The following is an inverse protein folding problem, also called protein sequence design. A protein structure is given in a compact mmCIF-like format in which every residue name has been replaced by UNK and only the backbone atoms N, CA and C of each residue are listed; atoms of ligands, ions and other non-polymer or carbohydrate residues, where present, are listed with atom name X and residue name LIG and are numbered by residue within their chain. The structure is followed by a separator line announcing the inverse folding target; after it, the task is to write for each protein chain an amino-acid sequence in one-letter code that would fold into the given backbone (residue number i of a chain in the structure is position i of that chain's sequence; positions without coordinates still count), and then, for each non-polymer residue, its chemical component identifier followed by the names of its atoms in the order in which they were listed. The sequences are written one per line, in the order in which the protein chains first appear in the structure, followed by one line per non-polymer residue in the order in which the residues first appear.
data_IF_201227057628
#
_entry.id   IF_201227057628
#
_cell.length_a   1.000
_cell.length_b   1.000
_cell.length_c   1.000
_cell.angle_alpha   90.00
_cell.angle_beta   90.00
_cell.angle_gamma   90.00
#
_symmetry.space_group_name_H-M   'P 1'
#
loop_
_entity.id
_entity.type
_entity.pdbx_description
1 polymer ?
#
# COMPACT_ATOMS: atom_id res chain seq x y z
N UNK A 1 -13.68 -28.95 5.79
CA UNK A 1 -13.63 -27.23 6.10
C UNK A 1 -15.54 -26.51 5.27
N UNK A 2 -15.43 -25.05 6.18
CA UNK A 2 -16.14 -24.36 5.62
C UNK A 2 -15.88 -23.42 4.63
N UNK A 3 -16.62 -23.70 3.12
CA UNK A 3 -16.04 -22.68 2.20
C UNK A 3 -16.37 -21.29 2.30
N UNK A 4 -16.76 -20.70 3.53
CA UNK A 4 -16.86 -19.28 3.91
C UNK A 4 -15.29 -18.60 4.38
N UNK A 5 -15.09 -20.04 5.11
CA UNK A 5 -13.65 -19.78 6.03
C UNK A 5 -12.55 -19.77 4.85
N UNK A 6 -12.59 -20.40 3.81
CA UNK A 6 -11.87 -20.42 2.94
C UNK A 6 -11.68 -19.14 2.17
N UNK A 7 -13.09 -18.25 1.73
CA UNK A 7 -13.13 -17.05 1.33
C UNK A 7 -12.58 -16.12 1.80
N UNK A 8 -13.12 -16.12 3.41
CA UNK A 8 -12.37 -14.92 4.11
C UNK A 8 -10.87 -15.01 4.53
N UNK A 9 -10.35 -16.10 4.21
CA UNK A 9 -8.91 -16.35 4.45
C UNK A 9 -8.11 -15.67 3.28
N UNK A 10 -8.78 -16.00 2.29
CA UNK A 10 -8.38 -15.70 0.72
C UNK A 10 -7.80 -14.27 0.23
N UNK A 11 -9.58 -13.15 1.06
CA UNK A 11 -9.89 -12.18 1.06
C UNK A 11 -8.55 -10.99 1.85
N UNK A 12 -8.79 -11.74 3.11
CA UNK A 12 -7.88 -10.79 4.16
C UNK A 12 -6.24 -11.30 3.24
N UNK A 13 -5.61 -12.44 3.41
CA UNK A 13 -4.28 -12.70 2.66
C UNK A 13 -4.00 -11.83 1.61
N UNK A 14 -4.92 -12.04 0.23
CA UNK A 14 -4.98 -10.99 -0.95
C UNK A 14 -4.26 -9.51 -0.29
N UNK A 15 -5.57 -8.90 0.12
CA UNK A 15 -5.35 -7.64 1.12
C UNK A 15 -4.15 -7.25 2.01
N UNK A 16 -3.56 -8.45 3.18
CA UNK A 16 -2.67 -8.36 3.35
C UNK A 16 -1.23 -8.09 3.05
N UNK A 17 -0.82 -8.92 1.41
CA UNK A 17 -0.06 -8.96 0.24
C UNK A 17 -0.17 -7.65 -0.67
N UNK A 18 -1.32 -7.19 -1.03
CA UNK A 18 -1.82 -5.43 -1.10
C UNK A 18 -0.98 -4.48 -0.08
N UNK A 19 -1.00 -4.93 0.97
CA UNK A 19 -1.28 -3.70 2.01
C UNK A 19 0.67 -3.47 1.97
N UNK A 20 1.15 -4.93 2.01
CA UNK A 20 2.91 -4.70 1.59
C UNK A 20 3.11 -4.16 0.70
N UNK A 21 2.65 -4.50 -0.67
CA UNK A 21 3.03 -3.69 -1.70
C UNK A 21 3.01 -2.51 -1.63
N UNK A 22 1.64 -2.05 -1.32
CA UNK A 22 1.71 -0.50 -0.83
C UNK A 22 2.82 -0.19 -0.01
N UNK A 23 2.99 -0.48 1.17
CA UNK A 23 4.50 -0.17 2.07
C UNK A 23 5.48 -0.22 0.92
N UNK A 24 5.88 -1.15 0.24
CA UNK A 24 7.12 -1.00 -0.14
C UNK A 24 7.21 0.31 -1.50
N UNK A 25 5.93 0.19 -1.72
CA UNK A 25 6.26 1.45 -2.92
C UNK A 25 6.32 2.75 -2.20
N UNK A 26 5.59 2.59 -0.98
CA UNK A 26 6.16 4.22 -0.24
C UNK A 26 6.90 4.24 0.24
N UNK A 27 7.75 3.28 0.52
CA UNK A 27 9.33 3.35 1.05
C UNK A 27 10.30 3.29 0.04
N UNK A 28 10.38 3.06 -1.35
CA UNK A 28 10.70 3.16 -2.30
C UNK A 28 10.50 5.00 -2.99
N UNK A 29 9.39 5.34 -3.15
CA UNK A 29 8.94 6.42 -3.50
C UNK A 29 9.24 8.04 -2.53
N UNK A 30 10.08 8.60 -3.10
CA UNK A 30 10.10 9.90 -2.62
C UNK A 30 8.87 10.92 -3.05
N UNK A 31 8.32 11.51 -1.77
CA UNK A 31 7.24 12.48 -2.19
C UNK A 31 7.43 13.68 -1.78
N UNK A 32 8.63 14.04 -1.62
CA UNK A 32 9.17 15.61 -1.95
C UNK A 32 8.84 16.13 0.05
N UNK A 33 8.22 15.47 0.26
CA UNK A 33 7.48 16.00 2.16
C UNK A 33 7.60 14.47 2.80
N UNK A 34 8.47 14.68 3.73
CA UNK A 34 8.35 13.28 5.00
C UNK A 34 7.30 13.20 5.63
N UNK A 35 6.41 14.54 5.94
CA UNK A 35 4.79 13.92 5.88
C UNK A 35 4.30 13.36 5.19
N UNK A 36 4.25 13.90 3.62
CA UNK A 36 3.03 13.16 3.02
C UNK A 36 3.77 11.81 2.80
N UNK A 37 4.91 11.67 3.16
CA UNK A 37 5.54 9.85 2.85
C UNK A 37 4.52 8.97 3.94
N UNK A 38 5.02 9.75 5.26
CA UNK A 38 4.50 8.95 6.36
C UNK A 38 2.57 9.10 6.71
N UNK A 39 1.85 10.23 5.85
CA UNK A 39 0.59 9.83 5.60
C UNK A 39 -0.57 8.80 4.95
N UNK A 40 0.85 8.12 3.69
CA UNK A 40 0.66 7.33 3.17
C UNK A 40 1.11 6.00 3.66
N UNK A 41 1.89 5.98 4.28
CA UNK A 41 1.78 4.40 5.48
C UNK A 41 0.65 4.64 6.20
N UNK A 42 0.25 5.54 6.97
CA UNK A 42 -0.97 5.56 8.21
C UNK A 42 -2.35 5.21 7.06
N UNK A 43 -2.77 5.82 5.72
CA UNK A 43 -3.21 5.71 4.69
C UNK A 43 -3.31 4.09 4.32
N UNK A 44 -2.19 3.56 3.98
CA UNK A 44 -2.20 1.96 3.83
C UNK A 44 -2.26 1.07 4.29
N UNK A 45 -2.03 1.41 6.03
CA UNK A 45 -2.30 0.59 6.82
C UNK A 45 -3.64 0.18 7.07
N UNK A 46 -4.87 0.80 6.80
CA UNK A 46 -6.07 0.27 7.39
C UNK A 46 -6.42 -0.69 6.45
N UNK A 47 -6.40 -1.97 6.87
CA UNK A 47 -7.06 -2.82 6.23
C UNK A 47 -8.69 -3.04 5.45
N UNK A 48 -8.37 -3.79 4.68
CA UNK A 48 -8.91 -4.32 3.70
C UNK A 48 -9.36 -3.08 2.09
N UNK A 49 -8.60 -1.69 2.72
CA UNK A 49 -9.15 -0.91 1.81
C UNK A 49 -8.08 0.32 1.78
N UNK A 50 -6.96 0.20 2.56
CA UNK A 50 -5.51 1.50 2.88
C UNK A 50 -5.00 1.15 1.34
N UNK A 51 -4.64 -0.13 0.91
CA UNK A 51 -3.83 -0.44 0.09
C UNK A 51 -4.77 0.30 -1.29
N UNK A 52 -6.04 -0.17 -1.10
CA UNK A 52 -6.92 0.69 -2.40
C UNK A 52 -6.61 1.72 -2.97
N UNK A 53 -7.09 2.48 -1.54
CA UNK A 53 -6.69 4.47 -1.62
C UNK A 53 -5.54 4.49 -1.66
N UNK A 54 -4.38 4.31 -1.61
CA UNK A 54 -3.14 4.06 -2.11
C UNK A 54 -2.97 3.55 -3.13
N UNK A 55 -3.17 2.91 -3.92
CA UNK A 55 -2.83 2.51 -4.99
C UNK A 55 -3.81 3.23 -6.33
N UNK A 56 -4.96 3.93 -6.06
CA UNK A 56 -5.54 4.84 -7.00
C UNK A 56 -5.00 6.08 -6.61
N UNK A 57 -4.77 6.71 -5.45
CA UNK A 57 -4.68 7.88 -5.39
C UNK A 57 -2.74 8.61 -5.24
N UNK A 58 -2.12 7.86 -3.88
CA UNK A 58 -0.55 7.78 -3.46
C UNK A 58 0.36 7.16 -4.51
N UNK A 59 -0.50 6.02 -5.34
CA UNK A 59 0.71 5.75 -6.86
C UNK A 59 1.03 6.15 -7.32
N UNK A 60 0.46 7.11 -7.92
CA UNK A 60 1.11 8.47 -8.89
C UNK A 60 1.34 9.59 -8.64
N UNK A 61 1.28 9.81 -7.09
CA UNK A 61 1.87 11.05 -6.26
C UNK A 61 3.77 11.34 -6.49
N UNK A 62 4.09 10.16 -6.10
CA UNK A 62 5.28 9.51 -5.50
C UNK A 62 6.28 9.49 -7.15
N UNK A 63 7.53 10.26 -7.05
CA UNK A 63 8.42 10.19 -7.80
C UNK A 63 9.41 9.15 -7.17
N UNK A 64 10.16 8.25 -8.45
CA UNK A 64 10.80 6.94 -8.17
C UNK A 64 11.98 7.73 -8.12
N UNK A 65 12.46 7.56 -7.13
CA UNK A 65 14.20 8.32 -7.13
C UNK A 65 14.52 7.83 -8.65
N UNK A 66 15.55 8.56 -9.44
CA UNK A 66 16.07 8.78 -10.16
C UNK A 66 17.41 9.01 -9.33
N UNK A 67 18.17 7.48 -9.60
CA UNK A 67 19.77 7.61 -8.91
C UNK A 67 19.94 7.93 -10.21
N UNK A 68 20.53 9.38 -10.74
CA UNK A 68 21.86 9.75 -11.32
C UNK A 68 23.19 9.40 -10.38
N UNK A 69 23.51 8.73 -10.79
CA UNK A 69 25.18 7.76 -10.44
C UNK A 69 25.85 9.23 -10.92
#
# INVERSE_FOLDING_TARGET
MNNIILIILLIFGISLGLTMLALVDIIKKDFGSPKIKILWHFIALIPLIGWLIYLIFGYRKGRKKSFTA
#
